data_IF_366582711382
#
_entry.id   IF_366582711382
#
_cell.length_a   1.000
_cell.length_b   1.000
_cell.length_c   1.000
_cell.angle_alpha   90.00
_cell.angle_beta   90.00
_cell.angle_gamma   90.00
#
_symmetry.space_group_name_H-M   'P 1'
#
loop_
_entity.id
_entity.type
_entity.pdbx_description
1 polymer ?
#
# COMPACT_ATOMS: atom_id res chain seq x y z
N UNK A 1 -12.40 -18.85 18.17
CA UNK A 1 -11.77 -18.06 17.54
C UNK A 1 -12.45 -16.55 17.54
N UNK A 2 -12.23 -15.69 18.56
CA UNK A 2 -12.60 -14.50 18.64
C UNK A 2 -12.49 -13.91 17.45
N UNK A 3 -13.29 -13.25 16.93
CA UNK A 3 -13.53 -12.42 16.06
C UNK A 3 -13.42 -11.03 16.40
N UNK A 4 -12.15 -10.73 17.31
CA UNK A 4 -11.79 -9.19 17.60
C UNK A 4 -11.77 -8.72 16.66
N UNK A 5 -12.83 -8.08 15.57
CA UNK A 5 -12.94 -7.32 14.60
C UNK A 5 -14.16 -6.20 14.77
N UNK A 6 -13.70 -5.18 14.69
CA UNK A 6 -14.44 -3.82 14.42
C UNK A 6 -16.13 -4.18 13.52
N UNK A 7 -17.21 -4.07 14.22
CA UNK A 7 -18.09 -4.73 13.49
C UNK A 7 -18.56 -3.17 12.77
N UNK A 8 -18.39 -2.88 11.57
CA UNK A 8 -18.86 -2.01 10.53
C UNK A 8 -20.49 -1.71 10.67
N UNK A 9 -20.85 -0.48 10.71
CA UNK A 9 -22.31 -0.38 10.84
C UNK A 9 -22.90 -1.25 9.57
N UNK A 10 -22.45 -1.34 8.53
CA UNK A 10 -22.54 -1.89 7.23
C UNK A 10 -22.49 -3.57 7.71
N UNK A 11 -22.22 -4.03 8.59
CA UNK A 11 -22.19 -5.79 8.94
C UNK A 11 -20.98 -6.34 8.10
N UNK A 12 -19.92 -5.53 7.62
CA UNK A 12 -18.65 -6.18 7.40
C UNK A 12 -17.76 -5.58 8.70
N UNK A 13 -16.90 -6.86 8.68
CA UNK A 13 -16.05 -6.70 9.92
C UNK A 13 -14.61 -6.69 9.69
N UNK A 14 -14.12 -5.60 9.78
CA UNK A 14 -12.81 -5.19 9.68
C UNK A 14 -11.27 -6.47 9.86
N UNK A 15 -11.28 -6.60 8.56
CA UNK A 15 -10.44 -7.71 8.41
C UNK A 15 -9.13 -7.24 8.90
N UNK A 16 -8.57 -6.20 9.43
CA UNK A 16 -7.63 -6.01 9.86
C UNK A 16 -6.39 -5.59 8.79
N UNK A 17 -7.02 -5.38 7.17
CA UNK A 17 -6.45 -4.57 6.13
C UNK A 17 -6.86 -3.28 5.98
N UNK A 18 -5.97 -2.74 5.66
CA UNK A 18 -6.03 -1.26 5.38
C UNK A 18 -5.66 -1.07 3.66
N UNK A 19 -5.97 0.66 3.81
CA UNK A 19 -6.09 0.97 2.27
C UNK A 19 -4.37 2.20 2.56
N UNK A 20 -3.70 1.88 2.05
CA UNK A 20 -2.45 2.91 1.97
C UNK A 20 -2.61 3.72 0.71
N UNK A 21 -2.58 5.14 0.64
CA UNK A 21 -2.62 5.61 -0.67
C UNK A 21 -1.11 6.23 -0.76
N UNK A 22 -0.04 6.20 -1.65
CA UNK A 22 0.91 6.63 -2.37
C UNK A 22 0.63 7.67 -3.18
N UNK A 23 1.38 9.00 -3.04
CA UNK A 23 1.56 10.02 -3.75
C UNK A 23 2.71 9.69 -4.79
N UNK A 24 3.45 9.00 -5.39
CA UNK A 24 4.27 8.92 -6.67
C UNK A 24 4.93 10.45 -7.55
N UNK A 25 5.42 11.17 -6.55
CA UNK A 25 5.83 12.50 -6.99
C UNK A 25 6.32 12.60 -8.63
N UNK A 26 7.52 11.91 -8.45
CA UNK A 26 8.51 11.22 -9.95
C UNK A 26 7.29 11.37 -10.69
N UNK A 27 6.25 10.42 -10.87
CA UNK A 27 5.12 9.86 -11.82
C UNK A 27 3.88 10.97 -11.43
N UNK A 28 3.91 11.82 -10.60
CA UNK A 28 2.53 12.32 -10.30
C UNK A 28 1.06 11.66 -10.29
N UNK A 29 1.30 10.51 -9.48
CA UNK A 29 0.64 9.53 -9.61
C UNK A 29 -0.15 8.88 -8.52
N UNK A 30 -1.27 8.74 -7.73
CA UNK A 30 -1.44 8.36 -6.79
C UNK A 30 -1.96 6.77 -7.19
N UNK A 31 -1.36 6.13 -6.02
CA UNK A 31 -1.64 4.96 -5.78
C UNK A 31 -1.96 4.32 -4.99
N UNK A 32 -3.04 3.58 -4.82
CA UNK A 32 -3.70 2.60 -4.18
C UNK A 32 -3.22 1.50 -3.42
N UNK A 33 -2.91 0.89 -2.35
CA UNK A 33 -2.41 -0.67 -1.79
C UNK A 33 -3.26 -0.68 -0.81
N UNK A 34 -4.14 -1.83 -0.98
CA UNK A 34 -4.72 -2.55 0.25
C UNK A 34 -3.58 -3.75 0.94
N UNK A 35 -3.12 -3.41 2.34
CA UNK A 35 -2.35 -3.51 2.86
C UNK A 35 -2.99 -4.54 3.97
N UNK A 36 -2.75 -5.06 4.62
CA UNK A 36 -2.43 -6.37 5.96
C UNK A 36 -1.59 -5.49 7.27
N UNK A 37 -1.16 -5.07 8.04
CA UNK A 37 -0.66 -4.57 9.39
C UNK A 37 0.60 -5.68 9.35
N UNK A 38 0.53 -6.94 8.79
CA UNK A 38 1.48 -7.88 8.18
C UNK A 38 2.87 -7.90 7.17
N UNK A 39 2.14 -6.68 6.64
CA UNK A 39 3.55 -6.46 5.25
C UNK A 39 4.32 -6.09 5.79
N UNK A 40 5.52 -5.69 5.21
CA UNK A 40 6.80 -5.11 5.62
C UNK A 40 6.56 -3.81 4.66
N UNK A 41 7.45 -2.41 4.63
CA UNK A 41 7.84 -1.58 3.81
C UNK A 41 8.27 -2.05 2.46
N UNK A 42 9.06 -3.19 2.68
CA UNK A 42 10.10 -3.42 1.58
C UNK A 42 8.86 -4.24 0.45
N UNK A 43 7.73 -4.85 0.84
CA UNK A 43 6.77 -5.81 0.31
C UNK A 43 6.00 -5.07 -0.26
N UNK A 44 5.37 -3.68 0.50
CA UNK A 44 4.62 -2.40 -0.24
C UNK A 44 5.07 -1.81 -0.96
N UNK A 45 7.21 -1.49 -1.54
CA UNK A 45 7.84 -1.34 -2.33
C UNK A 45 7.40 -2.32 -3.81
N UNK A 46 8.10 -3.34 -3.30
CA UNK A 46 7.42 -4.02 -4.73
C UNK A 46 6.74 -4.40 -5.30
N UNK A 47 4.86 -4.33 -4.45
CA UNK A 47 4.23 -4.42 -4.80
C UNK A 47 3.36 -3.39 -5.75
N UNK A 48 3.91 -2.07 -5.41
CA UNK A 48 4.25 -0.73 -5.70
C UNK A 48 4.77 -1.11 -7.27
N UNK A 49 5.88 -1.53 -7.45
CA UNK A 49 6.60 -1.36 -8.53
C UNK A 49 6.07 -2.41 -9.83
N UNK A 50 5.50 -3.27 -9.05
CA UNK A 50 4.61 -4.07 -9.70
C UNK A 50 3.29 -3.62 -10.32
N UNK A 51 2.47 -3.11 -9.49
CA UNK A 51 1.82 -2.21 -9.99
C UNK A 51 1.94 -0.98 -11.33
N UNK A 52 2.75 -0.38 -11.18
CA UNK A 52 3.83 1.05 -12.16
C UNK A 52 3.82 0.45 -13.03
N UNK A 53 4.56 -0.98 -12.96
CA UNK A 53 4.66 -1.68 -14.53
C UNK A 53 6.54 -1.28 -14.72
N UNK A 54 6.80 -1.22 -13.31
CA UNK A 54 8.31 -0.53 -14.02
C UNK A 54 9.38 -1.62 -13.96
N UNK A 55 9.41 -2.39 -15.18
CA UNK A 55 10.49 -3.19 -14.90
C UNK A 55 11.32 -3.20 -15.35
N UNK A 56 12.66 -3.43 -14.81
CA UNK A 56 14.24 -3.12 -15.00
C UNK A 56 14.63 -1.41 -15.31
N UNK A 57 14.72 -1.19 -14.35
CA UNK A 57 15.61 0.45 -14.23
C UNK A 57 15.24 1.62 -13.29
N UNK A 58 14.22 1.45 -12.26
CA UNK A 58 14.11 2.01 -11.37
C UNK A 58 14.59 1.57 -10.07
N UNK A 59 15.88 2.99 -10.08
CA UNK A 59 16.67 2.56 -8.88
C UNK A 59 15.68 2.81 -7.74
N UNK A 60 15.36 2.42 -6.95
CA UNK A 60 14.54 2.69 -5.74
C UNK A 60 15.14 4.18 -4.56
N UNK A 61 16.19 3.35 -4.95
CA UNK A 61 17.55 4.40 -4.01
C UNK A 61 17.29 6.06 -4.50
N UNK A 62 16.20 6.05 -5.53
CA UNK A 62 16.22 7.70 -6.19
C UNK A 62 14.54 8.10 -6.15
N UNK A 63 13.72 6.70 -5.60
CA UNK A 63 12.50 7.06 -5.51
C UNK A 63 12.47 8.09 -3.58
N UNK A 64 13.68 9.00 -3.48
CA UNK A 64 13.36 9.65 -2.30
C UNK A 64 12.21 10.44 -1.44
N UNK A 65 10.77 10.69 -2.20
CA UNK A 65 9.71 11.35 -2.26
C UNK A 65 9.13 10.56 -2.41
N UNK A 66 8.50 9.63 -1.50
CA UNK A 66 7.02 8.64 -1.66
C UNK A 66 6.15 9.43 -0.84
N UNK A 67 5.64 10.59 -0.82
CA UNK A 67 4.26 11.30 0.01
C UNK A 67 3.11 10.03 0.49
N UNK A 68 3.58 9.56 1.65
CA UNK A 68 1.89 8.65 2.07
C UNK A 68 1.17 9.71 2.71
N UNK A 69 -0.20 9.36 2.31
CA UNK A 69 -1.39 10.98 2.30
C UNK A 69 -2.22 10.28 3.06
#
# INVERSE_FOLDING_TARGET
MALDGIRMPDGCYADGTWELKMHVTDLHRDVSLRVTGEIHIGGVMLKLVEKLGLVEGYDFARCDTFSVV
#
